data_IF_616614165849
#
_entry.id   IF_616614165849
#
_cell.length_a   1.000
_cell.length_b   1.000
_cell.length_c   1.000
_cell.angle_alpha   90.00
_cell.angle_beta   90.00
_cell.angle_gamma   90.00
#
_symmetry.space_group_name_H-M   'P 1'
#
loop_
_entity.id
_entity.type
_entity.pdbx_description
1 polymer ?
#
# COMPACT_ATOMS: atom_id res chain seq x y z
N UNK A 1 46.37 91.51 21.28
CA UNK A 1 46.04 89.78 21.99
C UNK A 1 44.69 88.71 21.71
N UNK A 2 45.00 87.90 21.39
CA UNK A 2 44.12 86.66 21.17
C UNK A 2 42.77 86.93 19.97
N UNK A 3 42.57 86.37 18.95
CA UNK A 3 42.35 85.22 18.25
C UNK A 3 40.78 84.88 18.59
N UNK A 4 40.50 84.46 17.27
CA UNK A 4 39.62 83.46 17.06
C UNK A 4 38.20 83.23 17.61
N UNK A 5 37.02 83.06 16.32
CA UNK A 5 36.86 81.87 15.34
C UNK A 5 35.66 81.08 15.52
N UNK A 6 34.28 81.21 15.46
CA UNK A 6 33.80 79.88 14.01
C UNK A 6 32.61 80.10 13.95
N UNK A 7 32.50 79.36 13.18
CA UNK A 7 30.98 79.25 11.82
C UNK A 7 30.40 78.21 12.93
N UNK A 8 29.16 77.67 12.92
CA UNK A 8 28.24 76.56 13.05
C UNK A 8 27.01 76.83 11.79
N UNK A 9 26.82 76.00 10.60
CA UNK A 9 26.85 74.62 10.19
C UNK A 9 25.40 74.45 10.41
N UNK A 10 24.80 74.84 8.84
CA UNK A 10 23.94 74.19 8.06
C UNK A 10 23.52 72.93 8.79
N UNK A 11 22.32 72.52 9.04
CA UNK A 11 22.23 70.97 9.69
C UNK A 11 20.64 70.78 8.58
N UNK A 12 20.98 70.55 7.25
CA UNK A 12 19.84 70.28 6.16
C UNK A 12 19.18 68.75 6.68
N UNK A 13 17.85 68.77 7.17
CA UNK A 13 17.79 67.39 7.56
C UNK A 13 17.13 66.71 6.20
N UNK A 14 17.58 65.68 5.54
CA UNK A 14 17.82 65.11 4.47
C UNK A 14 17.03 63.84 4.77
N UNK A 15 15.67 64.40 4.85
CA UNK A 15 14.66 63.23 5.23
C UNK A 15 14.56 62.03 3.92
N UNK A 16 15.75 61.03 4.46
CA UNK A 16 15.81 59.97 3.10
C UNK A 16 13.94 59.02 3.87
N UNK A 17 13.12 59.45 2.87
CA UNK A 17 12.15 58.75 2.96
C UNK A 17 12.62 57.48 2.09
N UNK A 18 12.85 56.65 2.72
CA UNK A 18 12.97 55.15 1.98
C UNK A 18 11.40 54.53 1.85
N UNK A 19 11.65 55.03 -0.28
CA UNK A 19 10.93 54.15 -0.52
C UNK A 19 10.48 52.60 -0.38
N UNK A 20 9.65 53.28 1.28
CA UNK A 20 9.19 51.02 0.86
C UNK A 20 8.34 51.01 -0.18
N UNK A 21 8.84 50.56 -0.62
CA UNK A 21 8.75 49.68 -2.26
C UNK A 21 7.59 48.36 -1.85
N UNK A 22 6.35 48.93 -1.44
CA UNK A 22 5.76 47.40 -1.01
C UNK A 22 5.44 46.75 -2.32
N UNK A 23 6.64 45.69 -1.82
CA UNK A 23 6.52 43.87 -2.01
C UNK A 23 5.32 43.78 -1.99
N UNK A 24 4.42 43.26 -3.59
CA UNK A 24 3.32 42.44 -3.87
C UNK A 24 3.28 41.22 -3.57
N UNK A 25 2.85 40.80 -1.84
CA UNK A 25 3.45 39.42 -1.52
C UNK A 25 2.04 38.47 -1.44
N UNK A 26 1.21 39.05 -3.13
CA UNK A 26 0.17 38.03 -3.37
C UNK A 26 0.71 36.73 -4.18
N UNK A 27 0.79 36.69 -5.45
CA UNK A 27 1.31 35.54 -6.18
C UNK A 27 2.41 36.35 -6.47
N UNK A 28 3.73 35.64 -6.45
CA UNK A 28 5.04 35.72 -6.17
C UNK A 28 5.88 34.83 -7.50
N UNK A 29 6.63 35.13 -7.88
CA UNK A 29 7.39 34.26 -9.02
C UNK A 29 9.41 34.04 -8.37
N UNK A 30 9.84 33.72 -8.24
CA UNK A 30 11.33 33.40 -7.98
C UNK A 30 12.06 32.96 -9.30
N UNK A 31 12.56 33.53 -10.06
CA UNK A 31 13.30 33.25 -10.86
C UNK A 31 14.71 33.43 -11.09
N UNK A 32 15.52 33.84 -9.48
CA UNK A 32 16.81 34.42 -9.25
C UNK A 32 16.83 34.21 -7.73
N UNK A 33 18.36 34.20 -7.19
CA UNK A 33 18.03 34.45 -6.12
C UNK A 33 17.94 35.24 -5.27
N UNK A 34 18.32 36.47 -5.97
CA UNK A 34 17.42 37.94 -5.79
C UNK A 34 15.80 37.86 -5.62
N UNK A 35 15.42 37.40 -6.02
CA UNK A 35 14.05 37.32 -5.84
C UNK A 35 13.53 37.01 -4.56
N UNK A 36 14.22 35.20 -4.43
CA UNK A 36 14.05 35.11 -3.26
C UNK A 36 14.58 35.95 -1.92
N UNK A 37 15.67 36.77 -2.03
CA UNK A 37 16.18 37.33 -1.15
C UNK A 37 14.77 39.02 -0.71
N UNK A 38 14.58 39.28 -1.67
CA UNK A 38 13.95 40.35 -1.68
C UNK A 38 12.31 39.92 -1.01
N UNK A 39 12.00 38.96 -1.62
CA UNK A 39 10.30 38.04 -0.90
C UNK A 39 10.50 38.10 0.84
N UNK A 40 12.44 37.05 1.04
CA UNK A 40 12.10 36.96 2.69
C UNK A 40 12.35 38.01 3.51
N UNK A 41 13.08 39.20 2.93
CA UNK A 41 12.62 40.48 3.67
C UNK A 41 11.57 41.17 3.74
N UNK A 42 10.43 40.58 2.65
CA UNK A 42 9.37 41.94 2.96
C UNK A 42 8.02 40.95 2.57
N UNK A 43 8.34 39.68 2.63
CA UNK A 43 6.96 38.69 2.83
C UNK A 43 7.28 37.96 3.47
N UNK A 44 6.80 37.92 5.07
CA UNK A 44 6.63 36.94 6.04
C UNK A 44 5.07 35.90 5.16
N UNK A 45 4.35 36.52 5.06
CA UNK A 45 3.05 35.72 4.32
C UNK A 45 2.71 36.06 2.96
N UNK A 46 2.67 35.33 2.00
CA UNK A 46 2.47 35.12 0.49
C UNK A 46 1.07 34.62 0.49
N UNK A 47 0.10 35.48 -0.35
CA UNK A 47 -1.47 35.32 0.11
C UNK A 47 -1.94 34.47 -1.10
N UNK A 48 -0.99 33.94 -2.12
CA UNK A 48 -1.23 33.61 -3.40
C UNK A 48 -0.29 32.51 -3.64
N UNK A 49 0.11 32.03 -4.77
CA UNK A 49 0.59 31.28 -4.96
C UNK A 49 2.21 31.56 -4.85
N UNK A 50 3.24 30.60 -4.88
CA UNK A 50 4.89 31.07 -5.52
C UNK A 50 5.21 29.83 -6.28
N UNK A 51 5.54 30.71 -7.13
CA UNK A 51 6.01 30.09 -8.47
C UNK A 51 7.27 30.10 -8.73
N UNK A 52 8.81 29.14 -8.74
CA UNK A 52 10.09 28.66 -8.42
C UNK A 52 10.26 28.22 -10.18
N UNK A 53 11.75 28.88 -10.75
CA UNK A 53 11.71 28.90 -12.09
C UNK A 53 10.34 29.82 -12.69
N UNK A 54 11.08 30.21 -14.58
CA UNK A 54 12.25 28.96 -14.87
C UNK A 54 13.80 29.79 -14.93
N UNK A 55 14.66 29.33 -14.55
CA UNK A 55 15.73 29.81 -14.46
C UNK A 55 16.55 29.92 -15.75
N UNK A 56 17.41 31.37 -15.85
CA UNK A 56 18.36 31.58 -16.72
C UNK A 56 19.38 30.14 -17.39
N UNK A 57 19.17 29.52 -18.22
CA UNK A 57 20.34 28.56 -18.73
C UNK A 57 21.89 28.66 -18.47
N UNK A 58 22.47 29.97 -18.37
CA UNK A 58 23.70 30.42 -17.75
C UNK A 58 24.32 30.35 -16.43
N UNK A 59 23.54 29.22 -15.53
CA UNK A 59 23.52 29.21 -14.22
C UNK A 59 23.62 28.03 -13.69
N UNK A 60 24.83 27.36 -13.87
CA UNK A 60 24.99 25.94 -13.39
C UNK A 60 24.29 25.35 -12.03
N UNK A 61 23.65 26.05 -11.42
CA UNK A 61 23.36 26.12 -9.88
C UNK A 61 22.22 27.29 -9.79
N UNK A 62 21.07 26.87 -8.59
CA UNK A 62 20.49 28.00 -7.77
C UNK A 62 20.41 27.63 -6.61
N UNK A 63 20.24 28.80 -5.72
CA UNK A 63 20.35 28.45 -4.41
C UNK A 63 18.88 29.58 -4.28
N UNK A 64 17.75 28.84 -4.04
CA UNK A 64 16.49 29.46 -3.61
C UNK A 64 16.17 29.34 -2.04
N UNK A 65 16.58 30.34 -1.25
CA UNK A 65 16.53 30.64 0.15
C UNK A 65 15.16 31.40 0.73
N UNK A 66 13.87 31.46 1.38
CA UNK A 66 12.66 31.24 1.51
C UNK A 66 12.60 31.58 3.41
N UNK A 67 13.69 31.94 4.02
CA UNK A 67 14.00 32.08 4.84
C UNK A 67 13.48 33.42 5.70
N UNK A 68 12.41 33.52 6.04
CA UNK A 68 11.85 34.69 6.58
C UNK A 68 10.21 34.64 6.22
N UNK A 69 9.89 33.51 5.04
CA UNK A 69 8.77 33.44 4.45
C UNK A 69 7.83 32.55 5.95
N UNK A 70 7.16 32.94 6.34
CA UNK A 70 6.34 31.72 7.54
C UNK A 70 5.23 30.98 6.49
N UNK A 71 4.37 31.41 6.08
CA UNK A 71 2.86 31.08 5.33
C UNK A 71 3.10 31.47 3.94
N UNK A 72 2.18 30.70 3.16
CA UNK A 72 1.80 30.35 2.09
C UNK A 72 0.96 30.07 1.43
N UNK A 73 -0.70 31.00 1.33
CA UNK A 73 -1.61 30.43 1.22
C UNK A 73 -1.91 29.90 0.25
N UNK A 74 -1.66 29.62 -0.93
CA UNK A 74 -1.50 29.37 -2.02
C UNK A 74 -0.38 27.95 -2.03
N UNK A 75 -0.40 27.50 -3.34
CA UNK A 75 0.45 26.53 -3.97
C UNK A 75 2.17 26.85 -3.81
N UNK A 76 3.06 25.75 -3.60
CA UNK A 76 4.64 25.90 -4.06
C UNK A 76 4.70 25.54 -5.29
N UNK A 77 4.79 25.93 -6.61
CA UNK A 77 5.15 25.19 -7.58
C UNK A 77 6.01 25.07 -8.00
N UNK A 78 6.57 24.57 -9.18
CA UNK A 78 8.23 24.66 -9.57
C UNK A 78 7.34 24.87 -11.53
N UNK A 79 8.22 26.13 -12.09
CA UNK A 79 8.07 26.05 -13.31
C UNK A 79 8.90 26.04 -14.03
N UNK A 80 8.92 24.45 -15.07
CA UNK A 80 10.18 24.14 -15.50
C UNK A 80 10.25 24.76 -17.14
N UNK A 81 11.66 25.27 -17.02
CA UNK A 81 12.00 25.64 -18.10
C UNK A 81 12.77 24.86 -19.12
N UNK A 82 13.66 25.08 -20.15
CA UNK A 82 13.95 24.29 -21.59
C UNK A 82 15.19 24.05 -21.04
N UNK A 83 15.42 23.01 -20.16
CA UNK A 83 17.23 22.82 -19.79
C UNK A 83 18.09 23.40 -18.95
N UNK A 84 18.59 22.58 -18.19
CA UNK A 84 19.85 23.15 -17.84
C UNK A 84 20.58 23.24 -16.31
N UNK A 85 19.70 23.56 -15.78
CA UNK A 85 20.46 23.96 -14.18
C UNK A 85 19.69 23.22 -12.99
N UNK A 86 19.94 23.00 -12.24
CA UNK A 86 20.03 22.15 -10.77
C UNK A 86 19.41 23.17 -9.94
N UNK A 87 18.71 23.35 -8.78
CA UNK A 87 18.22 23.92 -7.93
C UNK A 87 18.31 23.63 -6.50
N UNK A 88 18.28 24.65 -5.59
CA UNK A 88 17.78 23.84 -4.46
C UNK A 88 16.74 24.78 -3.47
N UNK A 89 15.96 24.12 -2.90
CA UNK A 89 14.84 24.85 -2.05
C UNK A 89 15.28 24.74 -0.46
N UNK A 90 15.00 25.94 0.56
CA UNK A 90 15.20 26.01 1.74
C UNK A 90 14.41 26.93 2.37
N UNK A 91 14.23 26.29 3.28
CA UNK A 91 13.52 27.43 4.40
C UNK A 91 13.77 26.98 6.10
N UNK A 92 13.84 27.85 6.62
CA UNK A 92 13.71 27.34 8.76
C UNK A 92 12.68 27.44 8.97
N UNK A 93 11.79 28.63 8.25
CA UNK A 93 10.71 29.89 8.66
C UNK A 93 9.49 29.16 8.78
N UNK A 94 9.29 28.77 6.86
CA UNK A 94 7.39 27.78 6.87
C UNK A 94 7.59 27.12 7.75
N UNK A 95 5.94 27.32 7.74
CA UNK A 95 5.66 26.47 8.54
C UNK A 95 4.38 25.43 8.05
N UNK A 96 3.86 26.30 7.07
CA UNK A 96 2.09 26.51 6.13
C UNK A 96 2.28 26.70 5.25
N UNK A 97 1.75 25.65 4.42
CA UNK A 97 1.53 25.18 2.69
C UNK A 97 -0.17 25.45 2.91
N UNK A 98 -1.13 26.56 2.11
CA UNK A 98 -2.32 26.63 2.34
C UNK A 98 -2.73 25.55 0.73
N UNK A 99 -2.05 25.67 0.27
CA UNK A 99 -2.44 24.76 -1.75
C UNK A 99 -0.94 23.45 -1.19
N UNK A 100 -0.76 23.36 -2.54
CA UNK A 100 -0.10 21.87 -2.70
C UNK A 100 1.61 22.56 -2.72
N UNK A 101 2.40 21.51 -2.41
CA UNK A 101 3.72 22.18 -2.60
C UNK A 101 4.32 21.33 -3.93
N UNK A 102 3.93 21.42 -5.67
CA UNK A 102 4.83 20.51 -6.75
C UNK A 102 5.43 21.13 -7.42
N UNK A 103 6.68 20.09 -7.42
CA UNK A 103 8.01 19.75 -7.93
C UNK A 103 7.62 18.28 -9.27
N UNK A 104 7.79 18.88 -10.68
CA UNK A 104 7.52 17.84 -11.31
C UNK A 104 6.06 17.60 -11.59
N UNK A 105 5.06 18.23 -11.68
CA UNK A 105 3.60 17.72 -11.61
C UNK A 105 4.09 16.84 -13.41
N UNK A 106 2.16 16.51 -13.70
CA UNK A 106 1.95 15.82 -14.72
C UNK A 106 2.71 16.08 -16.25
N UNK A 107 3.12 17.20 -15.95
CA UNK A 107 3.43 18.18 -17.93
C UNK A 107 5.01 17.23 -17.58
N UNK A 108 5.09 17.18 -18.96
CA UNK A 108 6.18 16.40 -19.59
C UNK A 108 7.79 17.24 -19.32
N UNK A 109 7.76 17.99 -18.84
CA UNK A 109 8.98 18.79 -18.32
C UNK A 109 9.69 18.21 -17.37
N UNK A 110 11.10 18.83 -17.61
CA UNK A 110 12.18 18.53 -16.76
C UNK A 110 11.74 18.78 -15.06
N UNK A 111 12.25 18.19 -14.30
CA UNK A 111 12.00 18.84 -12.80
C UNK A 111 13.74 18.30 -12.34
N UNK A 112 14.28 20.18 -12.26
CA UNK A 112 15.83 20.05 -11.82
C UNK A 112 16.27 20.44 -9.86
N UNK A 113 15.20 20.36 -9.71
CA UNK A 113 14.99 20.49 -8.21
C UNK A 113 15.74 19.14 -7.73
N UNK A 114 16.97 19.65 -6.87
CA UNK A 114 18.02 18.72 -6.13
C UNK A 114 17.91 18.58 -4.85
N UNK A 115 17.63 19.81 -4.19
CA UNK A 115 17.03 19.76 -2.65
C UNK A 115 16.18 20.55 -2.43
N UNK A 116 15.13 19.58 -1.59
CA UNK A 116 14.41 20.61 -0.71
C UNK A 116 13.96 20.38 0.87
N UNK A 117 14.50 21.34 1.49
CA UNK A 117 14.73 21.53 2.95
C UNK A 117 13.82 22.28 3.72
N UNK A 118 12.64 22.06 4.46
CA UNK A 118 11.62 22.67 4.91
C UNK A 118 11.33 22.32 6.37
N UNK A 119 12.35 21.85 7.24
CA UNK A 119 12.27 21.00 8.37
C UNK A 119 11.40 21.43 9.43
N UNK A 120 10.51 22.70 9.37
CA UNK A 120 9.66 23.49 10.20
C UNK A 120 8.10 23.26 9.32
N UNK A 121 8.18 22.97 8.29
CA UNK A 121 7.00 22.94 7.82
C UNK A 121 6.04 21.75 7.86
N UNK A 122 4.92 22.55 8.71
CA UNK A 122 4.10 21.14 9.65
C UNK A 122 2.61 20.74 8.29
N UNK A 123 2.27 21.76 7.71
CA UNK A 123 1.03 21.42 7.60
C UNK A 123 1.03 22.20 5.76
N UNK A 124 0.94 20.92 4.96
CA UNK A 124 0.44 21.26 3.52
C UNK A 124 -0.90 21.05 3.22
N UNK A 125 -1.87 21.98 2.94
CA UNK A 125 -3.59 21.59 3.03
C UNK A 125 -3.68 20.52 1.87
N UNK A 126 -2.94 20.92 0.58
CA UNK A 126 -2.88 19.90 -0.83
C UNK A 126 -1.88 18.65 -0.76
N UNK A 127 -1.46 18.47 -1.94
CA UNK A 127 -0.51 17.53 -2.08
C UNK A 127 0.72 18.14 -1.99
N UNK A 128 1.48 17.46 -1.14
CA UNK A 128 3.18 17.35 -1.15
C UNK A 128 3.34 16.20 -2.95
N UNK A 129 4.12 16.31 -3.90
CA UNK A 129 3.75 16.26 -5.03
C UNK A 129 5.92 16.28 -5.28
N UNK A 130 6.39 15.35 -5.63
CA UNK A 130 7.48 15.08 -6.07
C UNK A 130 7.51 13.94 -7.35
N UNK A 131 7.37 14.49 -8.72
CA UNK A 131 6.84 14.07 -9.54
C UNK A 131 8.10 12.83 -10.42
N UNK A 132 7.91 11.76 -11.26
CA UNK A 132 8.90 11.00 -12.07
C UNK A 132 9.92 11.13 -12.54
N UNK A 133 10.03 13.27 -13.24
CA UNK A 133 10.73 13.73 -14.04
C UNK A 133 11.93 14.20 -12.88
N UNK A 134 11.79 14.66 -11.49
CA UNK A 134 12.48 14.79 -10.04
C UNK A 134 13.90 14.17 -9.93
N UNK A 135 14.10 13.93 -11.78
CA UNK A 135 15.04 12.74 -11.15
C UNK A 135 16.49 13.25 -10.42
N UNK A 136 17.07 14.40 -10.60
CA UNK A 136 17.91 15.16 -9.72
C UNK A 136 17.63 15.49 -8.21
N UNK A 137 16.54 15.00 -7.37
CA UNK A 137 16.45 15.27 -6.00
C UNK A 137 16.90 14.21 -5.65
N UNK A 138 18.05 14.76 -4.45
CA UNK A 138 18.78 13.69 -3.81
C UNK A 138 18.56 14.06 -2.33
N UNK A 139 18.05 14.69 -1.93
CA UNK A 139 17.91 15.17 -0.51
C UNK A 139 16.40 16.22 -0.32
N UNK A 140 15.34 15.31 0.57
CA UNK A 140 14.10 15.50 1.01
C UNK A 140 14.24 15.99 2.26
N UNK A 141 14.00 17.06 3.05
CA UNK A 141 13.84 17.36 4.43
C UNK A 141 12.46 17.94 4.37
N UNK A 142 11.60 17.33 5.30
CA UNK A 142 10.44 17.57 5.84
C UNK A 142 9.92 17.37 6.88
N UNK A 143 11.38 17.31 7.64
CA UNK A 143 11.36 16.63 9.21
C UNK A 143 9.55 17.01 9.85
N UNK A 144 9.29 17.98 9.90
CA UNK A 144 8.06 18.42 10.98
C UNK A 144 6.93 18.03 10.31
N UNK A 145 7.09 17.57 8.99
CA UNK A 145 5.38 17.42 8.05
C UNK A 145 4.39 16.67 8.47
N UNK A 146 3.45 17.14 9.27
CA UNK A 146 2.71 16.33 10.27
C UNK A 146 1.38 16.10 9.39
N UNK A 147 0.48 16.73 8.44
CA UNK A 147 -0.23 17.31 7.98
C UNK A 147 -0.30 17.29 6.39
N UNK A 148 -0.31 16.44 5.77
CA UNK A 148 -0.92 16.71 4.32
C UNK A 148 -2.05 16.04 3.25
N UNK A 149 -2.72 16.58 2.73
CA UNK A 149 -3.75 15.55 2.04
C UNK A 149 -3.47 14.21 1.39
N UNK A 150 -2.50 14.58 0.85
CA UNK A 150 -1.88 13.70 -0.21
C UNK A 150 -0.62 13.48 -0.86
N UNK A 151 0.52 12.46 -0.64
CA UNK A 151 2.09 12.46 -0.63
C UNK A 151 2.12 11.74 -2.04
N UNK A 152 2.78 12.30 -3.27
CA UNK A 152 3.25 11.51 -3.69
C UNK A 152 5.20 11.82 -4.38
N UNK A 153 5.60 10.84 -4.10
CA UNK A 153 7.04 10.64 -4.18
C UNK A 153 7.69 10.01 -5.27
N UNK A 154 7.98 10.54 -6.42
CA UNK A 154 8.81 9.92 -7.30
C UNK A 154 10.12 10.34 -7.72
N UNK A 155 11.16 10.71 -6.78
CA UNK A 155 12.61 10.92 -6.99
C UNK A 155 13.53 9.66 -7.21
N UNK A 156 13.78 9.15 -8.00
CA UNK A 156 14.64 7.90 -8.58
C UNK A 156 15.90 8.61 -7.88
N UNK A 157 16.65 9.18 -7.61
CA UNK A 157 17.83 9.61 -7.15
C UNK A 157 17.98 9.98 -6.01
N UNK A 158 16.60 9.77 -5.07
CA UNK A 158 16.40 10.17 -3.70
C UNK A 158 16.88 9.33 -2.75
N UNK A 159 17.68 9.87 -1.68
CA UNK A 159 18.65 8.98 -1.16
C UNK A 159 18.54 9.18 0.24
N UNK A 160 18.04 10.67 0.81
CA UNK A 160 17.55 11.00 2.13
C UNK A 160 16.35 11.60 1.82
N UNK A 161 15.46 10.93 3.11
CA UNK A 161 14.42 11.32 3.37
C UNK A 161 14.20 11.13 4.72
N UNK A 162 14.63 12.77 5.03
CA UNK A 162 14.03 13.27 6.54
C UNK A 162 12.55 13.78 6.70
N UNK A 163 11.63 13.15 7.89
CA UNK A 163 10.66 12.79 7.76
C UNK A 163 10.65 12.30 9.29
N UNK A 164 9.78 12.47 9.97
CA UNK A 164 9.88 12.20 11.66
C UNK A 164 8.32 11.37 12.04
N UNK A 165 7.26 11.82 11.43
CA UNK A 165 5.79 11.12 11.75
C UNK A 165 5.33 11.87 10.69
N UNK A 166 4.01 11.11 10.09
CA UNK A 166 2.85 11.25 9.40
C UNK A 166 1.70 11.46 10.59
N UNK A 167 0.89 12.07 10.89
CA UNK A 167 -0.37 12.21 11.79
C UNK A 167 -1.36 12.39 10.83
N UNK A 168 -1.38 12.71 9.53
CA UNK A 168 -3.14 12.68 8.73
C UNK A 168 -2.83 12.80 6.99
N UNK A 169 -3.00 11.67 7.11
CA UNK A 169 -3.30 11.90 4.69
C UNK A 169 -4.22 10.73 4.50
N UNK A 170 -4.76 11.26 3.52
CA UNK A 170 -6.14 10.56 3.03
C UNK A 170 -5.24 9.89 1.67
N UNK A 171 -3.77 9.76 0.84
CA UNK A 171 -3.50 8.87 0.20
C UNK A 171 -1.91 9.03 0.16
N UNK A 172 -0.62 8.26 -0.27
CA UNK A 172 0.43 7.90 -0.17
C UNK A 172 0.48 7.39 -1.62
N UNK A 173 1.49 7.71 -2.27
CA UNK A 173 2.45 6.74 -3.33
C UNK A 173 3.94 7.50 -3.33
N UNK A 174 4.25 6.36 -2.92
CA UNK A 174 6.13 5.89 -2.96
C UNK A 174 6.18 5.82 -4.39
N UNK A 175 6.58 6.23 -4.99
CA UNK A 175 7.18 5.55 -6.98
C UNK A 175 8.47 5.32 -6.55
N UNK A 176 9.22 4.70 -7.50
CA UNK A 176 10.91 4.43 -7.00
C UNK A 176 11.82 5.30 -7.04
N UNK A 177 12.49 4.99 -5.41
CA UNK A 177 13.32 5.81 -5.25
C UNK A 177 14.60 5.21 -4.22
N UNK A 178 15.44 5.70 -4.08
CA UNK A 178 16.80 5.00 -3.01
C UNK A 178 16.80 5.59 -1.73
N UNK A 179 16.01 5.78 -1.29
CA UNK A 179 15.74 6.05 0.26
C UNK A 179 15.72 4.04 1.31
N UNK A 180 16.57 4.55 2.27
CA UNK A 180 16.43 3.61 3.22
C UNK A 180 15.62 3.00 4.13
N UNK A 181 14.34 3.68 4.10
CA UNK A 181 13.45 3.37 5.16
C UNK A 181 12.00 4.81 4.33
N UNK A 182 10.77 3.99 4.84
CA UNK A 182 9.27 4.46 4.57
C UNK A 182 8.84 4.60 6.23
N UNK A 183 9.68 4.45 6.77
CA UNK A 183 8.38 4.18 8.03
C UNK A 183 7.93 4.99 8.70
N UNK A 184 8.76 6.32 8.58
CA UNK A 184 8.43 7.47 9.10
C UNK A 184 6.74 8.25 8.27
N UNK A 185 6.77 7.82 7.32
CA UNK A 185 5.44 7.39 6.23
C UNK A 185 4.49 6.45 6.44
N UNK A 186 4.65 5.44 6.59
CA UNK A 186 3.80 3.99 6.54
C UNK A 186 4.05 3.26 7.70
N UNK A 187 4.65 3.96 8.96
CA UNK A 187 4.24 2.92 10.40
C UNK A 187 3.80 3.79 11.56
N UNK A 188 2.31 4.27 10.57
CA UNK A 188 1.44 5.65 11.80
C UNK A 188 0.07 4.64 11.64
N UNK A 189 -0.73 5.17 12.81
CA UNK A 189 -1.83 5.00 12.82
C UNK A 189 -2.89 5.83 11.78
N UNK A 190 -2.57 5.74 10.76
CA UNK A 190 -3.09 6.02 9.47
C UNK A 190 -4.43 5.78 8.95
N UNK A 191 -5.74 6.85 8.79
CA UNK A 191 -6.68 6.14 7.64
C UNK A 191 -6.96 6.70 6.57
N UNK A 192 -6.15 5.81 5.88
CA UNK A 192 -6.09 5.88 4.38
C UNK A 192 -7.37 5.72 3.66
N UNK A 193 -8.15 7.03 3.13
CA UNK A 193 -9.71 6.69 2.57
C UNK A 193 -9.43 6.67 1.05
N UNK A 194 -7.61 6.74 0.16
CA UNK A 194 -7.76 7.00 -1.01
C UNK A 194 -6.53 5.79 -1.52
N UNK A 195 -5.53 5.93 -2.19
CA UNK A 195 -4.69 4.81 -2.24
C UNK A 195 -3.21 5.13 -1.23
N UNK A 196 -2.79 4.09 -1.02
CA UNK A 196 -1.59 3.93 -0.59
C UNK A 196 -0.71 3.27 -1.03
N UNK A 197 0.35 3.60 -1.67
CA UNK A 197 1.15 2.58 -3.32
C UNK A 197 2.46 2.85 -3.02
N UNK A 198 3.17 1.75 -2.90
CA UNK A 198 4.48 1.38 -2.68
C UNK A 198 5.09 0.69 -3.64
N UNK A 199 6.00 1.47 -4.58
CA UNK A 199 6.68 1.16 -5.37
C UNK A 199 8.23 0.23 -5.21
N UNK A 200 9.23 -0.03 -5.98
CA UNK A 200 10.38 -0.48 -5.47
C UNK A 200 11.14 0.50 -5.31
N UNK A 201 11.90 -0.19 -4.06
CA UNK A 201 12.26 0.36 -2.41
C UNK A 201 13.86 -0.90 -2.58
N UNK A 202 14.80 -0.56 -3.73
CA UNK A 202 15.88 -1.35 -3.62
C UNK A 202 16.55 -1.53 -2.56
N UNK A 203 16.52 -0.30 -1.30
CA UNK A 203 17.46 -0.44 -0.39
C UNK A 203 16.60 -0.87 0.98
N UNK A 204 14.90 -0.75 0.44
CA UNK A 204 14.07 -0.89 1.93
C UNK A 204 13.94 -2.48 1.85
N UNK A 205 14.63 -3.45 2.66
CA UNK A 205 13.98 -4.64 2.99
C UNK A 205 12.91 -4.71 4.28
N UNK A 206 12.28 -4.38 4.59
CA UNK A 206 11.15 -4.36 5.33
C UNK A 206 10.22 -3.51 5.07
N UNK A 207 9.03 -3.27 4.92
CA UNK A 207 8.29 -2.41 5.26
C UNK A 207 6.69 -2.51 6.40
N UNK A 208 6.95 -1.34 7.30
CA UNK A 208 6.02 -1.73 8.65
C UNK A 208 4.52 -0.89 7.90
N UNK A 209 3.64 -1.45 7.80
CA UNK A 209 2.35 -0.57 7.27
C UNK A 209 1.84 -0.66 8.89
N UNK A 210 1.46 0.76 9.31
CA UNK A 210 0.90 1.00 10.72
C UNK A 210 -0.28 1.79 10.57
N UNK A 211 -1.39 1.69 9.35
CA UNK A 211 -2.57 1.92 8.97
C UNK A 211 -3.35 1.77 10.34
N UNK A 212 -4.48 2.62 10.47
CA UNK A 212 -5.43 1.49 11.37
C UNK A 212 -6.48 1.38 9.95
N UNK A 213 -6.79 2.25 9.28
CA UNK A 213 -7.28 0.94 8.07
C UNK A 213 -6.74 2.03 6.77
N UNK A 214 -6.84 1.22 6.00
CA UNK A 214 -6.76 2.16 4.20
C UNK A 214 -7.95 1.26 3.35
N UNK A 215 -8.07 1.87 2.56
CA UNK A 215 -9.17 1.94 1.50
C UNK A 215 -8.46 0.43 0.28
N UNK A 216 -7.17 1.15 -0.21
CA UNK A 216 -6.43 0.51 -1.35
C UNK A 216 -4.88 0.57 -0.73
N UNK A 217 -4.41 -0.35 -0.28
CA UNK A 217 -2.93 -0.44 0.15
C UNK A 217 -2.45 -1.89 -1.00
N UNK A 218 -1.36 -1.37 -1.86
CA UNK A 218 -0.54 -1.80 -3.20
C UNK A 218 1.41 -1.99 -2.48
N UNK A 219 1.57 -3.10 -2.48
CA UNK A 219 2.88 -3.25 -2.75
C UNK A 219 3.69 -3.84 -3.78
N UNK A 220 4.67 -3.19 -4.38
CA UNK A 220 5.08 -3.98 -5.83
C UNK A 220 6.64 -3.68 -5.47
N UNK A 221 7.27 -4.22 -4.54
CA UNK A 221 8.79 -3.90 -4.07
C UNK A 221 8.99 -5.49 -3.29
N UNK A 222 10.34 -5.90 -3.07
CA UNK A 222 10.84 -6.86 -3.41
C UNK A 222 11.15 -6.76 -1.47
N UNK A 223 9.97 -7.01 -0.85
CA UNK A 223 9.86 -6.38 0.65
C UNK A 223 9.52 -7.50 1.26
N UNK A 224 9.75 -7.33 2.57
CA UNK A 224 8.99 -8.28 3.53
C UNK A 224 7.97 -7.32 4.34
N UNK A 225 6.56 -7.06 3.88
CA UNK A 225 5.52 -6.55 4.65
C UNK A 225 5.00 -6.94 6.59
N UNK A 226 4.73 -6.01 6.96
CA UNK A 226 4.87 -6.31 8.62
C UNK A 226 3.53 -5.71 8.36
N UNK A 227 2.26 -6.09 8.97
CA UNK A 227 1.09 -5.76 9.04
C UNK A 227 0.90 -5.13 10.78
N UNK A 228 0.85 -3.65 11.00
CA UNK A 228 0.74 -3.26 12.33
C UNK A 228 1.90 -2.82 12.82
N UNK A 229 1.70 -1.27 13.37
CA UNK A 229 2.80 -0.72 13.32
C UNK A 229 3.01 -0.74 15.16
N UNK A 230 4.00 0.02 15.25
CA UNK A 230 4.74 -0.21 16.62
C UNK A 230 3.58 1.11 18.07
N UNK A 231 2.01 1.34 17.28
CA UNK A 231 1.50 1.88 17.80
C UNK A 231 -0.27 1.52 17.75
N UNK A 232 -0.38 0.76 16.33
CA UNK A 232 -1.44 0.21 15.98
C UNK A 232 -2.34 -1.11 16.57
N UNK A 233 -2.81 -1.14 17.06
CA UNK A 233 -3.82 -2.02 17.63
C UNK A 233 -4.70 -3.11 16.91
N UNK A 234 -5.28 -2.48 16.16
CA UNK A 234 -6.54 -2.59 15.08
C UNK A 234 -6.28 -2.28 13.86
N UNK A 235 -6.48 -3.02 12.81
CA UNK A 235 -5.97 -2.57 11.55
C UNK A 235 -7.08 -3.25 10.41
N UNK A 236 -7.98 -2.28 9.92
CA UNK A 236 -9.01 -2.96 8.67
C UNK A 236 -8.70 -2.28 7.19
N UNK A 237 -8.22 -3.29 5.99
CA UNK A 237 -7.92 -3.14 4.98
C UNK A 237 -8.95 -3.21 3.74
N UNK A 238 -9.80 -2.72 3.08
CA UNK A 238 -10.52 -2.96 1.90
C UNK A 238 -10.01 -3.51 1.28
N UNK A 239 -8.65 -3.18 0.36
CA UNK A 239 -7.83 -3.94 -0.76
C UNK A 239 -6.43 -4.18 -0.18
N UNK A 240 -5.76 -5.11 -0.14
CA UNK A 240 -4.51 -5.15 0.12
C UNK A 240 -3.85 -6.00 -1.27
N UNK A 241 -2.69 -5.41 -1.97
CA UNK A 241 -2.19 -6.04 -3.27
C UNK A 241 -0.36 -6.12 -3.04
N UNK A 242 -0.30 -7.54 -3.15
CA UNK A 242 0.88 -7.71 -2.93
C UNK A 242 1.66 -8.02 -4.31
N UNK A 243 2.61 -7.37 -4.69
CA UNK A 243 3.42 -7.96 -5.84
C UNK A 243 4.89 -7.46 -5.30
N UNK A 244 5.81 -8.29 -5.77
CA UNK A 244 7.12 -8.30 -4.94
C UNK A 244 7.58 -8.63 -3.69
N UNK A 245 6.25 -9.34 -3.20
CA UNK A 245 6.64 -9.71 -1.23
C UNK A 245 8.16 -10.79 -1.56
N UNK A 246 9.00 -10.72 -0.13
CA UNK A 246 9.79 -11.87 0.33
C UNK A 246 8.93 -12.22 1.60
N UNK A 247 8.47 -11.61 2.03
CA UNK A 247 7.50 -12.25 3.04
C UNK A 247 6.37 -11.61 3.38
N UNK A 248 5.24 -11.91 4.45
CA UNK A 248 4.17 -11.23 4.82
C UNK A 248 4.15 -11.73 6.22
N UNK A 249 4.02 -10.82 7.54
CA UNK A 249 4.27 -10.62 8.59
C UNK A 249 2.93 -10.18 9.13
N UNK A 250 2.67 -10.32 10.79
CA UNK A 250 1.51 -9.58 11.53
C UNK A 250 2.68 -9.47 12.58
N UNK A 251 2.52 -7.93 12.77
CA UNK A 251 3.00 -7.38 13.98
C UNK A 251 1.76 -8.03 15.72
N UNK A 252 3.05 -8.13 16.61
CA UNK A 252 2.36 -9.04 17.25
C UNK A 252 1.64 -8.21 18.49
N UNK A 253 1.30 -6.98 18.28
CA UNK A 253 0.69 -5.89 18.93
C UNK A 253 -0.84 -5.89 17.96
N UNK A 254 -0.93 -6.55 17.02
CA UNK A 254 -2.61 -5.86 16.52
C UNK A 254 -3.48 -7.44 17.08
N UNK A 255 -4.18 -6.76 17.77
CA UNK A 255 -5.10 -7.13 18.76
C UNK A 255 -6.51 -7.77 17.40
N UNK A 256 -6.69 -6.91 16.24
CA UNK A 256 -7.13 -7.42 15.26
C UNK A 256 -6.98 -6.84 13.76
N UNK A 257 -6.87 -7.76 12.94
CA UNK A 257 -6.70 -7.20 11.47
C UNK A 257 -7.19 -8.17 10.51
N UNK A 258 -8.73 -7.47 9.61
CA UNK A 258 -9.08 -8.16 8.79
C UNK A 258 -9.14 -6.90 7.32
N UNK A 259 -9.23 -7.94 6.24
CA UNK A 259 -9.40 -7.79 5.25
C UNK A 259 -10.52 -7.96 4.55
N UNK A 260 -11.03 -7.05 3.46
CA UNK A 260 -12.13 -7.44 2.38
C UNK A 260 -11.60 -8.15 0.52
N UNK A 261 -10.23 -8.14 0.26
CA UNK A 261 -9.90 -8.65 -0.43
C UNK A 261 -8.33 -8.50 -0.44
N UNK A 262 -7.41 -9.70 -0.20
CA UNK A 262 -6.10 -9.88 -0.69
C UNK A 262 -5.52 -10.31 -2.02
N UNK A 263 -5.17 -9.63 -2.79
CA UNK A 263 -4.64 -10.40 -3.82
C UNK A 263 -2.91 -10.39 -3.71
N UNK A 264 -2.50 -11.62 -4.04
CA UNK A 264 -1.06 -11.83 -3.90
C UNK A 264 -0.37 -12.20 -5.33
N UNK A 265 0.66 -11.46 -5.71
CA UNK A 265 1.22 -11.63 -7.15
C UNK A 265 2.59 -12.04 -6.55
N UNK A 266 2.62 -13.26 -6.21
CA UNK A 266 4.52 -13.38 -5.88
C UNK A 266 5.18 -12.92 -7.39
N UNK A 267 6.62 -12.50 -7.31
CA UNK A 267 7.38 -12.60 -8.02
C UNK A 267 8.71 -13.10 -7.76
N UNK A 268 8.99 -14.29 -7.94
CA UNK A 268 9.94 -14.91 -7.46
C UNK A 268 9.96 -16.05 -6.74
N UNK A 269 10.94 -16.38 -5.35
CA UNK A 269 10.86 -18.27 -5.13
C UNK A 269 10.00 -17.75 -3.72
N UNK A 270 8.83 -17.80 -3.38
CA UNK A 270 8.84 -17.53 -1.86
C UNK A 270 8.13 -19.31 -1.94
N UNK A 271 8.88 -19.79 -0.62
CA UNK A 271 8.30 -21.36 -0.16
C UNK A 271 7.04 -21.20 0.92
N UNK A 272 6.83 -20.26 1.54
CA UNK A 272 5.79 -20.02 2.17
C UNK A 272 5.05 -19.00 2.80
N UNK A 273 3.77 -18.20 2.28
CA UNK A 273 2.68 -17.62 2.71
C UNK A 273 2.26 -17.53 3.88
N UNK A 274 2.25 -17.40 4.76
CA UNK A 274 1.18 -17.04 6.21
C UNK A 274 0.52 -15.94 5.89
N UNK A 275 -0.95 -16.01 5.81
CA UNK A 275 -1.58 -14.90 5.73
C UNK A 275 -2.40 -14.77 7.36
N UNK A 276 -2.19 -13.79 7.47
CA UNK A 276 -2.14 -13.69 8.84
C UNK A 276 -3.66 -12.57 9.67
N UNK A 277 -4.80 -12.76 9.17
CA UNK A 277 -5.90 -12.10 9.27
C UNK A 277 -6.80 -12.81 10.10
N UNK A 278 -7.50 -12.29 10.95
CA UNK A 278 -8.49 -12.28 11.83
C UNK A 278 -9.83 -12.47 11.21
N UNK A 279 -10.38 -12.19 10.27
CA UNK A 279 -11.52 -12.28 9.05
C UNK A 279 -10.68 -11.64 7.53
N UNK A 280 -11.10 -12.50 6.50
CA UNK A 280 -11.12 -12.68 5.20
C UNK A 280 -11.66 -12.79 4.05
N UNK A 281 -12.47 -11.53 3.52
CA UNK A 281 -13.59 -12.14 2.37
C UNK A 281 -13.44 -12.71 0.99
N UNK A 282 -12.01 -11.87 0.67
CA UNK A 282 -11.14 -12.38 -0.83
C UNK A 282 -9.79 -12.75 -0.61
N UNK A 283 -9.46 -14.42 -0.95
CA UNK A 283 -8.13 -14.32 -1.30
C UNK A 283 -7.98 -14.33 -2.91
N UNK A 284 -7.44 -13.69 -3.22
CA UNK A 284 -6.88 -13.58 -4.93
C UNK A 284 -5.38 -14.29 -5.27
N UNK A 285 -5.04 -15.06 -5.92
CA UNK A 285 -3.74 -15.19 -6.27
C UNK A 285 -3.67 -16.30 -7.61
N UNK A 286 -2.36 -14.74 -8.18
CA UNK A 286 -2.16 -15.10 -9.43
C UNK A 286 -0.60 -14.76 -10.39
N UNK A 287 -0.02 -15.73 -10.62
CA UNK A 287 1.20 -15.90 -10.37
C UNK A 287 1.90 -14.95 -11.72
N UNK A 288 2.61 -14.46 -12.35
CA UNK A 288 3.30 -14.05 -13.33
C UNK A 288 4.34 -14.70 -13.52
N UNK A 289 4.30 -15.39 -15.07
CA UNK A 289 4.86 -16.65 -15.09
C UNK A 289 6.04 -17.14 -14.80
N UNK A 290 6.71 -16.63 -14.02
CA UNK A 290 7.97 -16.92 -13.23
C UNK A 290 7.95 -17.12 -12.02
N UNK A 291 7.36 -17.32 -10.74
CA UNK A 291 7.37 -17.24 -9.72
C UNK A 291 6.92 -18.19 -9.02
N UNK A 292 7.32 -19.12 -8.05
CA UNK A 292 6.77 -20.47 -7.30
C UNK A 292 6.85 -20.15 -5.90
N UNK A 293 4.97 -20.11 -5.48
CA UNK A 293 4.96 -20.26 -4.38
C UNK A 293 4.28 -21.47 -3.55
N UNK A 294 5.23 -22.39 -2.99
CA UNK A 294 5.02 -23.69 -2.56
C UNK A 294 3.55 -23.88 -2.28
N UNK A 295 3.42 -23.26 -0.78
CA UNK A 295 2.55 -23.13 -0.03
C UNK A 295 1.79 -22.04 0.82
N UNK A 296 0.45 -21.93 0.65
CA UNK A 296 0.12 -21.19 1.43
C UNK A 296 -0.67 -21.63 2.73
N UNK A 297 -0.41 -20.69 3.91
CA UNK A 297 -0.87 -20.88 5.34
C UNK A 297 -1.91 -20.04 5.69
N UNK A 298 -3.41 -20.26 5.87
CA UNK A 298 -4.34 -20.15 6.43
C UNK A 298 -4.18 -20.08 8.68
N UNK A 299 -4.41 -19.51 9.05
CA UNK A 299 -4.29 -19.21 10.84
C UNK A 299 -5.93 -20.61 10.96
N UNK A 300 -5.31 -21.10 12.16
CA UNK A 300 -6.50 -22.22 12.41
C UNK A 300 -7.67 -21.39 12.69
N UNK A 301 -8.05 -20.42 13.18
CA UNK A 301 -9.06 -19.21 13.85
C UNK A 301 -10.01 -19.15 12.24
N UNK A 302 -9.13 -19.67 10.93
CA UNK A 302 -9.83 -19.21 9.39
C UNK A 302 -11.54 -19.74 9.41
N UNK A 303 -11.31 -20.91 10.05
CA UNK A 303 -12.51 -21.64 9.62
C UNK A 303 -14.41 -21.04 10.77
N UNK A 304 -13.60 -19.79 11.33
CA UNK A 304 -14.83 -19.15 12.68
C UNK A 304 -14.79 -17.76 11.12
N UNK A 305 -14.19 -17.54 10.03
CA UNK A 305 -14.59 -16.62 9.35
C UNK A 305 -15.54 -16.29 8.62
N UNK A 306 -16.31 -15.24 8.83
CA UNK A 306 -17.92 -14.45 8.83
C UNK A 306 -18.38 -14.07 7.25
N UNK A 307 -17.75 -13.31 6.88
CA UNK A 307 -17.62 -12.63 5.52
C UNK A 307 -18.04 -13.16 4.13
N UNK A 308 -18.11 -14.71 4.17
CA UNK A 308 -18.62 -15.31 3.18
C UNK A 308 -17.16 -15.28 2.17
N UNK A 309 -16.28 -16.20 2.63
CA UNK A 309 -15.09 -16.26 2.07
C UNK A 309 -15.29 -16.58 0.63
N UNK A 310 -14.36 -16.25 -0.44
CA UNK A 310 -13.99 -16.34 -2.02
C UNK A 310 -12.65 -16.65 -2.10
N UNK A 311 -12.19 -18.12 -2.74
CA UNK A 311 -10.95 -18.48 -3.00
C UNK A 311 -11.13 -18.18 -4.44
N UNK A 312 -9.82 -17.36 -5.11
CA UNK A 312 -9.83 -17.25 -6.56
C UNK A 312 -8.33 -17.48 -6.64
N UNK A 313 -7.94 -18.75 -7.34
CA UNK A 313 -6.01 -19.00 -7.78
C UNK A 313 -6.26 -19.24 -9.53
N UNK A 314 -5.67 -18.87 -9.85
CA UNK A 314 -5.44 -18.32 -11.40
C UNK A 314 -3.93 -18.22 -11.62
N UNK A 315 -3.73 -19.68 -13.20
CA UNK A 315 -2.47 -18.95 -13.88
C UNK A 315 -1.27 -19.65 -12.39
N UNK A 316 -1.03 -20.64 -11.73
CA UNK A 316 -0.52 -20.37 -10.38
C UNK A 316 -0.32 -21.79 -10.81
N UNK A 317 0.63 -22.11 -11.07
CA UNK A 317 0.86 -23.20 -11.55
C UNK A 317 2.73 -23.62 -10.52
N UNK A 318 3.06 -23.15 -9.51
CA UNK A 318 3.87 -22.81 -8.40
C UNK A 318 2.98 -23.50 -7.14
N UNK A 319 2.43 -23.21 -7.13
CA UNK A 319 1.32 -23.36 -5.80
C UNK A 319 0.82 -24.42 -5.90
N UNK A 320 0.83 -25.31 -4.55
CA UNK A 320 1.08 -26.68 -4.63
C UNK A 320 -0.46 -26.61 -3.74
N UNK A 321 -1.25 -27.35 -4.22
CA UNK A 321 -2.42 -27.60 -3.59
C UNK A 321 -3.58 -28.88 -3.50
N UNK A 322 -2.06 -29.82 -3.19
CA UNK A 322 -2.57 -31.25 -2.88
C UNK A 322 -2.95 -31.39 -1.89
N UNK A 323 -2.70 -30.80 -0.67
CA UNK A 323 -3.28 -31.42 0.31
C UNK A 323 -3.70 -30.28 1.23
N UNK A 324 -4.16 -30.06 2.25
CA UNK A 324 -4.46 -29.62 3.62
C UNK A 324 -3.31 -29.16 4.63
N UNK A 325 -2.71 -30.06 4.02
CA UNK A 325 -1.08 -30.93 5.07
C UNK A 325 0.04 -30.32 4.21
N UNK A 326 0.85 -29.29 5.21
CA UNK A 326 2.21 -29.60 4.75
C UNK A 326 3.09 -29.59 5.53
N UNK A 327 4.26 -28.94 5.65
CA UNK A 327 5.41 -29.26 6.72
C UNK A 327 6.08 -27.36 7.00
N UNK A 328 6.31 -27.48 8.38
CA UNK A 328 6.97 -25.93 8.79
C UNK A 328 8.37 -26.02 8.39
N UNK A 329 9.03 -25.00 9.40
CA UNK A 329 10.46 -25.07 8.98
C UNK A 329 11.19 -25.66 9.68
N UNK A 330 10.73 -26.34 10.02
CA UNK A 330 11.33 -27.23 11.54
C UNK A 330 10.93 -29.05 10.53
N UNK A 331 10.30 -29.18 9.71
CA UNK A 331 10.08 -30.27 9.00
C UNK A 331 8.38 -31.15 9.45
N UNK A 332 8.57 -30.76 10.67
CA UNK A 332 7.09 -31.12 10.69
C UNK A 332 5.91 -31.16 9.83
N UNK A 333 5.37 -32.09 10.28
CA UNK A 333 3.52 -32.31 9.59
C UNK A 333 3.00 -31.04 10.22
N UNK A 334 2.18 -29.86 9.57
CA UNK A 334 1.32 -28.79 10.07
C UNK A 334 0.17 -29.40 9.34
N UNK A 335 -0.96 -28.29 9.42
CA UNK A 335 -1.98 -28.12 8.91
C UNK A 335 -2.08 -26.84 8.19
N UNK A 336 -1.96 -26.61 7.36
CA UNK A 336 -1.51 -25.50 6.14
C UNK A 336 -3.15 -24.43 5.69
N UNK A 337 -3.87 -25.44 5.86
CA UNK A 337 -5.01 -24.89 5.07
C UNK A 337 -6.11 -25.55 6.06
N UNK A 338 -7.24 -24.49 6.68
CA UNK A 338 -8.56 -24.37 7.33
C UNK A 338 -9.47 -23.57 6.47
N UNK A 339 -10.73 -24.35 5.90
CA UNK A 339 -12.04 -24.14 5.36
C UNK A 339 -12.69 -23.16 6.17
N UNK A 340 -12.74 -22.28 5.92
CA UNK A 340 -14.15 -21.51 6.60
C UNK A 340 -15.30 -21.93 6.31
N UNK A 341 -15.92 -22.05 7.39
CA UNK A 341 -17.15 -22.49 7.50
C UNK A 341 -18.28 -22.05 6.97
N UNK A 342 -18.07 -20.39 6.32
CA UNK A 342 -19.24 -19.45 5.44
C UNK A 342 -18.38 -19.12 4.15
N UNK A 343 -18.28 -20.17 2.83
CA UNK A 343 -17.61 -20.30 1.66
C UNK A 343 -18.65 -19.35 0.40
N UNK A 344 -18.43 -18.90 -0.39
CA UNK A 344 -19.37 -18.01 -1.39
C UNK A 344 -18.91 -18.28 -2.84
N UNK A 345 -17.05 -18.78 -2.77
CA UNK A 345 -17.08 -18.64 -3.87
C UNK A 345 -15.79 -19.21 -3.83
N UNK A 346 -15.54 -20.35 -4.95
CA UNK A 346 -14.48 -21.05 -4.90
C UNK A 346 -14.04 -20.95 -6.99
N UNK A 347 -13.11 -20.72 -7.21
CA UNK A 347 -12.06 -20.73 -8.54
C UNK A 347 -10.63 -21.16 -8.43
N UNK A 348 -10.26 -22.13 -9.49
CA UNK A 348 -8.85 -22.84 -9.05
C UNK A 348 -8.75 -23.21 -10.55
N UNK A 349 -7.65 -22.42 -11.28
CA UNK A 349 -7.44 -23.24 -12.77
C UNK A 349 -5.92 -22.51 -13.00
N UNK A 350 -5.65 -23.47 -13.33
CA UNK A 350 -3.97 -24.06 -13.96
C UNK A 350 -3.26 -24.01 -13.04
N UNK A 351 -3.66 -24.40 -11.70
CA UNK A 351 -2.86 -24.51 -10.45
C UNK A 351 -2.33 -25.88 -10.13
N UNK A 352 -1.54 -26.57 -8.99
CA UNK A 352 -1.86 -28.20 -9.09
C UNK A 352 -2.76 -28.11 -7.80
N UNK A 353 -3.36 -28.94 -7.35
CA UNK A 353 -4.11 -29.11 -6.67
C UNK A 353 -5.19 -30.89 -7.03
N UNK A 354 -5.13 -31.35 -5.70
CA UNK A 354 -5.84 -32.45 -5.01
C UNK A 354 -7.12 -33.05 -4.58
N UNK A 355 -7.67 -33.88 -4.56
CA UNK A 355 -8.99 -33.93 -3.64
C UNK A 355 -8.77 -33.81 -1.86
N UNK A 356 -7.19 -34.74 -1.67
CA UNK A 356 -6.91 -33.96 0.05
C UNK A 356 -7.23 -32.73 0.31
N UNK A 357 -7.10 -31.86 -0.61
CA UNK A 357 -7.50 -30.03 -0.46
C UNK A 357 -8.59 -29.97 0.56
N UNK A 358 -9.85 -30.88 0.05
CA UNK A 358 -11.10 -30.13 0.27
C UNK A 358 -11.69 -31.01 0.89
N UNK A 359 -11.12 -32.29 1.63
CA UNK A 359 -11.60 -33.22 2.86
C UNK A 359 -12.67 -32.46 3.36
N UNK A 360 -12.06 -31.97 4.38
CA UNK A 360 -12.95 -31.03 4.72
C UNK A 360 -13.95 -29.91 4.97
N UNK A 361 -13.84 -29.38 3.93
CA UNK A 361 -14.54 -28.75 3.12
C UNK A 361 -15.79 -29.81 2.37
N UNK A 362 -15.26 -30.65 2.20
CA UNK A 362 -16.36 -31.62 1.32
C UNK A 362 -17.20 -32.15 3.02
N UNK A 363 -16.66 -32.91 3.87
CA UNK A 363 -16.93 -33.25 4.94
C UNK A 363 -18.55 -32.22 5.33
N UNK A 364 -18.07 -30.91 5.95
CA UNK A 364 -18.79 -29.60 6.40
C UNK A 364 -19.82 -29.23 5.10
N UNK A 365 -19.58 -29.64 4.23
CA UNK A 365 -21.08 -29.72 2.99
C UNK A 365 -21.90 -30.78 3.25
N UNK A 366 -21.32 -31.94 3.42
CA UNK A 366 -22.12 -32.98 4.04
C UNK A 366 -22.29 -33.14 5.14
N UNK A 367 -22.08 -32.46 5.81
CA UNK A 367 -22.50 -32.38 7.37
C UNK A 367 -23.97 -31.73 7.80
N UNK A 368 -24.99 -32.99 7.72
CA UNK A 368 -25.97 -32.62 9.11
C UNK A 368 -25.54 -32.13 9.82
N UNK A 369 -25.24 -30.83 10.51
CA UNK A 369 -25.08 -30.47 11.64
C UNK A 369 -25.72 -30.71 12.62
N UNK A 370 -26.04 -31.51 13.53
CA UNK A 370 -26.66 -31.27 15.27
C UNK A 370 -26.48 -30.04 15.53
N UNK A 371 -26.98 -28.95 15.10
CA UNK A 371 -26.79 -27.44 15.92
C UNK A 371 -25.66 -26.60 15.61
N UNK A 372 -25.32 -26.46 14.59
CA UNK A 372 -24.88 -25.19 14.15
C UNK A 372 -25.40 -24.79 12.19
N UNK A 373 -24.83 -23.78 12.21
CA UNK A 373 -25.53 -23.06 11.23
C UNK A 373 -25.52 -23.89 9.88
N UNK A 374 -26.80 -24.62 8.76
CA UNK A 374 -26.31 -25.17 7.72
C UNK A 374 -25.55 -24.23 6.87
N UNK A 375 -24.11 -24.94 5.91
CA UNK A 375 -22.98 -24.39 5.22
C UNK A 375 -23.73 -23.58 4.25
N UNK A 376 -23.45 -22.17 4.16
CA UNK A 376 -23.94 -21.81 3.09
C UNK A 376 -23.66 -22.01 1.47
N UNK A 377 -24.63 -21.83 0.52
CA UNK A 377 -24.53 -22.28 -0.52
C UNK A 377 -23.91 -21.55 -1.31
N UNK A 378 -22.65 -22.22 -2.10
CA UNK A 378 -21.55 -21.48 -2.86
C UNK A 378 -22.18 -20.98 -4.38
N UNK A 379 -22.35 -19.54 -4.12
CA UNK A 379 -22.62 -18.89 -5.37
C UNK A 379 -21.82 -19.01 -6.22
N UNK A 380 -20.01 -19.67 -6.86
CA UNK A 380 -19.55 -19.99 -7.43
C UNK A 380 -19.10 -21.06 -7.34
N UNK A 381 -18.46 -22.23 -8.56
CA UNK A 381 -17.69 -23.09 -7.92
C UNK A 381 -17.01 -23.59 -9.48
N UNK A 382 -15.49 -23.64 -9.23
CA UNK A 382 -14.94 -24.15 -10.74
C UNK A 382 -13.25 -24.55 -10.42
N UNK A 383 -12.91 -25.36 -10.90
CA UNK A 383 -12.09 -26.27 -10.49
C UNK A 383 -11.53 -26.70 -11.98
N UNK A 384 -10.24 -26.36 -12.64
CA UNK A 384 -9.64 -26.58 -14.18
C UNK A 384 -8.11 -26.84 -12.82
N UNK A 385 -7.56 -27.93 -12.37
CA UNK A 385 -6.42 -28.29 -12.21
C UNK A 385 -5.09 -28.35 -13.47
N UNK A 386 -4.03 -28.11 -13.23
CA UNK A 386 -2.80 -28.35 -14.09
C UNK A 386 -3.04 -29.72 -14.32
N UNK A 387 -3.29 -30.82 -13.00
CA UNK A 387 -3.09 -32.63 -12.94
C UNK A 387 -4.21 -33.00 -12.91
N UNK A 388 -4.85 -32.81 -14.54
CA UNK A 388 -6.27 -32.79 -14.67
C UNK A 388 -6.45 -34.84 -14.25
N UNK A 389 -5.69 -35.18 -14.63
CA UNK A 389 -5.64 -36.90 -14.44
C UNK A 389 -6.01 -37.35 -13.50
N UNK A 390 -5.56 -36.84 -11.92
CA UNK A 390 -5.65 -37.27 -11.10
C UNK A 390 -6.27 -36.83 -10.07
N UNK A 391 -7.34 -35.68 -10.57
CA UNK A 391 -8.27 -34.94 -9.78
C UNK A 391 -9.82 -35.81 -10.11
N UNK A 392 -10.29 -36.20 -9.04
CA UNK A 392 -11.70 -36.68 -9.12
C UNK A 392 -12.75 -36.35 -8.18
N UNK A 393 -13.72 -35.87 -9.49
CA UNK A 393 -14.96 -34.60 -9.70
C UNK A 393 -16.58 -35.55 -8.93
N UNK A 394 -15.97 -36.50 -8.47
CA UNK A 394 -17.16 -37.48 -7.83
C UNK A 394 -17.85 -36.65 -6.05
N UNK A 395 -16.85 -36.17 -5.55
CA UNK A 395 -17.24 -35.79 -4.43
C UNK A 395 -18.61 -34.35 -4.77
N UNK A 396 -17.42 -33.82 -5.39
CA UNK A 396 -17.72 -32.33 -6.02
C UNK A 396 -19.73 -32.28 -6.64
N UNK A 397 -19.60 -33.30 -7.63
CA UNK A 397 -21.01 -33.49 -8.35
C UNK A 397 -21.88 -34.24 -6.81
N UNK A 398 -21.80 -35.27 -6.22
CA UNK A 398 -22.72 -35.28 -4.90
C UNK A 398 -23.01 -34.01 -4.34
N UNK A 399 -22.30 -33.09 -3.70
CA UNK A 399 -22.71 -31.82 -3.22
C UNK A 399 -23.85 -30.97 -4.32
N UNK A 400 -22.89 -31.05 -5.79
CA UNK A 400 -23.69 -30.05 -6.27
C UNK A 400 -25.48 -30.61 -6.67
N UNK A 401 -25.51 -32.01 -6.16
CA UNK A 401 -26.64 -32.95 -6.08
C UNK A 401 -27.68 -32.83 -5.08
N UNK A 402 -27.09 -31.92 -3.84
CA UNK A 402 -27.65 -31.95 -2.83
C UNK A 402 -28.01 -30.33 -2.57
N UNK A 403 -27.76 -29.65 -3.55
CA UNK A 403 -27.82 -28.20 -4.03
C UNK A 403 -26.98 -27.16 -3.01
N UNK A 404 -25.86 -28.17 -2.93
CA UNK A 404 -24.48 -27.30 -1.81
C UNK A 404 -23.75 -26.46 -2.69
N UNK A 405 -23.95 -26.95 -3.91
CA UNK A 405 -23.03 -25.80 -4.89
C UNK A 405 -23.76 -25.61 -6.23
N UNK A 406 -24.01 -24.02 -6.75
CA UNK A 406 -24.80 -23.44 -7.23
C UNK A 406 -24.26 -23.66 -8.54
N UNK A 407 -25.52 -23.34 -9.52
CA UNK A 407 -24.55 -23.06 -10.90
C UNK A 407 -24.88 -21.91 -10.77
N UNK A 408 -23.42 -21.41 -11.30
CA UNK A 408 -23.47 -19.59 -10.99
C UNK A 408 -24.33 -18.80 -12.36
N UNK A 409 -24.88 -17.70 -11.90
CA UNK A 409 -25.85 -16.94 -12.86
C UNK A 409 -24.73 -15.81 -13.55
N UNK A 410 -24.07 -15.70 -14.65
CA UNK A 410 -22.66 -14.68 -15.04
C UNK A 410 -23.23 -14.18 -15.47
N UNK A 411 -22.33 -12.75 -15.92
CA UNK A 411 -22.73 -11.04 -15.89
C UNK A 411 -23.35 -10.97 -17.02
N UNK A 412 -23.94 -11.78 -18.03
CA UNK A 412 -24.19 -11.82 -19.40
C UNK A 412 -25.77 -12.80 -19.37
N UNK A 413 -26.28 -12.95 -18.22
CA UNK A 413 -27.29 -14.05 -18.27
C UNK A 413 -27.50 -15.09 -18.97
N UNK A 414 -26.16 -15.89 -19.85
CA UNK A 414 -25.94 -17.24 -19.51
C UNK A 414 -25.58 -17.98 -18.53
N UNK A 415 -26.39 -19.21 -18.39
CA UNK A 415 -26.55 -19.86 -17.13
C UNK A 415 -24.99 -20.36 -17.52
N UNK A 416 -23.76 -20.68 -16.43
CA UNK A 416 -22.90 -21.34 -16.32
C UNK A 416 -22.05 -21.14 -15.59
N UNK A 417 -21.81 -21.40 -14.03
CA UNK A 417 -20.57 -22.10 -13.78
C UNK A 417 -21.07 -23.14 -12.47
N UNK A 418 -20.52 -24.45 -13.11
CA UNK A 418 -19.90 -25.33 -11.94
C UNK A 418 -18.80 -26.01 -13.24
N UNK A 419 -17.64 -26.11 -12.63
CA UNK A 419 -17.03 -26.32 -13.28
C UNK A 419 -15.29 -27.57 -13.16
N UNK A 420 -16.08 -28.50 -12.34
CA UNK A 420 -15.17 -29.75 -12.50
C UNK A 420 -14.68 -30.33 -13.92
N UNK A 421 -13.80 -29.80 -14.43
CA UNK A 421 -13.82 -29.83 -16.30
C UNK A 421 -14.99 -30.55 -16.87
N UNK A 422 -16.04 -29.72 -17.45
CA UNK A 422 -16.49 -29.67 -18.70
C UNK A 422 -16.93 -31.59 -18.43
N UNK A 423 -18.30 -32.12 -18.24
CA UNK A 423 -18.79 -33.24 -18.88
C UNK A 423 -17.84 -34.32 -19.38
N UNK A 424 -17.63 -35.65 -18.66
CA UNK A 424 -17.36 -36.91 -18.92
C UNK A 424 -17.32 -37.97 -17.52
N UNK A 425 -18.44 -38.05 -16.44
CA UNK A 425 -18.94 -38.66 -16.27
C UNK A 425 -19.60 -39.74 -16.47
N UNK A 426 -18.74 -40.59 -17.26
CA UNK A 426 -19.74 -42.28 -17.57
C UNK A 426 -20.24 -42.59 -16.33
N UNK A 427 -21.40 -43.11 -16.05
CA UNK A 427 -22.82 -43.35 -14.97
C UNK A 427 -22.15 -44.66 -14.73
N UNK A 428 -20.82 -45.40 -14.57
CA UNK A 428 -20.45 -46.19 -14.45
C UNK A 428 -19.42 -46.26 -13.24
N UNK A 429 -19.12 -46.26 -11.99
CA UNK A 429 -18.74 -46.51 -10.79
C UNK A 429 -19.73 -46.74 -9.70
N UNK A 430 -20.21 -47.93 -9.48
CA UNK A 430 -20.62 -48.59 -8.65
C UNK A 430 -20.88 -47.98 -7.04
N UNK A 431 -21.90 -47.89 -6.45
CA UNK A 431 -22.14 -47.46 -5.02
C UNK A 431 -20.79 -48.28 -4.76
N UNK A 432 -19.81 -47.38 -3.88
CA UNK A 432 -19.04 -47.77 -2.44
C UNK A 432 -19.24 -46.66 -1.76
N UNK A 433 -20.01 -47.14 -0.60
CA UNK A 433 -20.02 -46.40 0.70
C UNK A 433 -18.24 -46.57 1.09
N UNK A 434 -17.38 -45.56 0.69
CA UNK A 434 -16.07 -45.69 2.17
C UNK A 434 -17.32 -45.05 3.57
N UNK A 435 -16.98 -45.86 4.33
CA UNK A 435 -17.23 -45.27 5.57
C UNK A 435 -15.92 -43.95 6.07
N UNK A 436 -16.33 -43.53 6.05
CA UNK A 436 -15.00 -42.21 6.85
C UNK A 436 -14.50 -42.78 8.03
N UNK A 437 -12.96 -42.68 7.47
CA UNK A 437 -12.28 -43.36 8.35
C UNK A 437 -12.39 -42.84 10.40
N UNK A 438 -12.44 -43.59 11.00
CA UNK A 438 -12.78 -42.85 12.47
C UNK A 438 -11.49 -42.00 13.33
N UNK A 439 -10.56 -41.34 12.32
CA UNK A 439 -9.90 -40.37 12.38
C UNK A 439 -9.67 -39.23 12.30
N UNK A 440 -10.96 -39.28 11.19
CA UNK A 440 -11.27 -37.39 11.25
C UNK A 440 -12.00 -37.03 12.08
N UNK A 441 -12.72 -37.74 12.87
CA UNK A 441 -14.03 -37.29 13.76
C UNK A 441 -13.52 -36.81 15.41
N UNK A 442 -12.36 -37.31 15.34
CA UNK A 442 -11.12 -37.09 16.75
C UNK A 442 -10.64 -35.80 16.47
N UNK A 443 -9.96 -35.29 15.28
CA UNK A 443 -9.81 -33.93 14.86
C UNK A 443 -11.00 -33.06 15.64
N UNK A 444 -12.08 -33.35 14.98
CA UNK A 444 -13.44 -31.90 15.42
C UNK A 444 -13.75 -32.12 16.81
N UNK A 445 -13.88 -33.40 17.79
CA UNK A 445 -14.22 -33.36 19.02
C UNK A 445 -12.92 -32.43 20.40
N UNK A 446 -11.60 -32.60 19.75
CA UNK A 446 -10.29 -32.22 20.37
C UNK A 446 -10.13 -31.08 20.26
N UNK A 447 -10.50 -30.16 18.83
CA UNK A 447 -10.72 -28.38 18.95
C UNK A 447 -11.32 -28.00 19.44
N UNK A 448 -13.14 -28.44 19.58
CA UNK A 448 -13.83 -27.40 21.24
C UNK A 448 -14.01 -28.07 22.40
N UNK A 449 -12.76 -29.05 22.84
CA UNK A 449 -12.31 -29.42 24.09
C UNK A 449 -11.40 -28.67 25.14
N UNK A 450 -10.00 -28.29 23.93
CA UNK A 450 -8.88 -27.50 24.03
C UNK A 450 -9.33 -26.12 24.50
N UNK A 451 -10.16 -25.70 24.41
CA UNK A 451 -10.38 -23.62 24.32
C UNK A 451 -11.75 -23.62 25.32
N UNK A 452 -11.86 -24.83 26.50
CA UNK A 452 -12.88 -24.31 27.45
C UNK A 452 -11.95 -24.25 28.60
N UNK A 453 -10.86 -23.90 28.77
CA UNK A 453 -10.06 -23.37 30.10
C UNK A 453 -9.11 -22.31 29.71
#
# INVERSE_FOLDING_TARGET
MIWQVNQKALLGLILFTTSALAVNCTAVSVKSESDAETLRQNCPIITGNLTIGPFPQNVSSVHIKLDGIEFINGSINHEAGDGGNTFTVSSSTLLKVGGSVIFGGDDDKACNVNNFTAPNLSIVSGSFWIGTRCSDLTYLDITSLEYVDYIHLEGRSLTTLRHTKLSNTTGLWIGDTLIDSVDSLFNNPLNITGEAILGTLPNVRYVTVGFQSAYSLEVFSNTTVILGGSSTTEMSLESLRLSGLTGLERSPKLESLTAEVVTIMPTGNISQIYLPFDDLRMLSVSEAAYSNVVTLRLPAKAVNWTGGFMLDVVLSPGLNLSSMYGVDEQGNNIQTWYWPTNVSYIRISETIVANPFFDTFVAQQNGLTNGTTTPSVLGGFSITPSNRSHFNCTPFYNLWRIHRLTKSVGSYGSEEEYDCLSRGVSESAGHYYQVPSLISIIGVVFGILAWGI
#
